data_IF_428840814587
#
_entry.id   IF_428840814587
#
_cell.length_a   1.000
_cell.length_b   1.000
_cell.length_c   1.000
_cell.angle_alpha   90.00
_cell.angle_beta   90.00
_cell.angle_gamma   90.00
#
_symmetry.space_group_name_H-M   'P 1'
#
loop_
_entity.id
_entity.type
_entity.pdbx_description
1 polymer ?
#
# COMPACT_ATOMS: atom_id res chain seq x y z
N UNK A 1 12.69 5.34 14.79
CA UNK A 1 12.86 4.05 14.67
C UNK A 1 13.98 4.23 13.23
N UNK A 2 15.31 3.73 13.04
CA UNK A 2 16.12 3.67 11.97
C UNK A 2 15.98 2.46 11.56
N UNK A 3 15.37 1.45 10.44
CA UNK A 3 15.39 0.24 9.96
C UNK A 3 16.66 0.60 9.09
N UNK A 4 17.59 0.80 9.36
CA UNK A 4 18.91 1.14 8.31
C UNK A 4 19.29 0.14 8.03
N UNK A 5 19.21 -1.20 7.18
CA UNK A 5 19.25 -2.13 7.05
C UNK A 5 20.47 -2.33 5.61
N UNK A 6 20.40 -1.00 5.42
CA UNK A 6 21.29 -0.48 4.34
C UNK A 6 22.77 0.17 4.60
N UNK A 7 23.79 -0.05 4.70
CA UNK A 7 25.01 0.85 5.80
C UNK A 7 25.25 1.72 4.55
N UNK A 8 26.24 2.78 4.91
CA UNK A 8 26.25 3.89 4.25
C UNK A 8 27.01 3.82 2.98
N UNK A 9 28.12 3.65 3.67
CA UNK A 9 29.00 2.87 2.02
C UNK A 9 28.34 1.66 0.72
N UNK A 10 27.50 1.30 1.29
CA UNK A 10 26.65 0.49 0.33
C UNK A 10 25.68 1.57 -0.68
N UNK A 11 25.25 2.57 0.07
CA UNK A 11 24.36 3.93 -0.82
C UNK A 11 25.29 4.99 -1.25
N UNK A 12 26.63 4.91 -0.99
CA UNK A 12 27.61 5.59 -1.53
C UNK A 12 28.04 5.20 -3.01
N UNK A 13 28.68 3.91 -2.56
CA UNK A 13 28.75 2.76 -3.93
C UNK A 13 27.55 3.07 -4.87
N UNK A 14 26.01 2.75 -4.70
CA UNK A 14 25.19 2.77 -5.34
C UNK A 14 25.44 4.26 -5.93
N UNK A 15 25.42 5.50 -5.41
CA UNK A 15 25.33 6.61 -6.30
C UNK A 15 26.10 6.46 -7.06
N UNK A 16 27.27 6.07 -6.92
CA UNK A 16 28.31 6.41 -8.07
C UNK A 16 28.65 5.49 -9.01
N UNK A 17 28.34 4.02 -9.03
CA UNK A 17 27.46 3.09 -10.33
C UNK A 17 26.36 4.12 -10.95
N UNK A 18 25.71 4.60 -10.25
CA UNK A 18 24.14 5.16 -10.90
C UNK A 18 24.88 6.22 -11.83
N UNK A 19 25.85 6.95 -11.37
CA UNK A 19 26.52 8.14 -11.97
C UNK A 19 27.25 7.91 -13.08
N UNK A 20 27.52 6.58 -13.23
CA UNK A 20 28.15 6.18 -14.51
C UNK A 20 27.24 5.42 -15.37
N UNK A 21 25.99 5.01 -14.75
CA UNK A 21 24.56 5.22 -15.96
C UNK A 21 24.64 3.19 -16.21
N UNK A 22 25.69 2.56 -15.07
CA UNK A 22 25.29 1.28 -14.74
C UNK A 22 22.90 0.91 -14.78
N UNK A 23 22.97 0.12 -15.40
CA UNK A 23 21.37 -0.94 -14.66
C UNK A 23 21.72 -1.20 -13.35
N UNK A 24 20.55 -0.76 -12.88
CA UNK A 24 20.11 -1.48 -11.64
C UNK A 24 20.34 -2.73 -11.13
N UNK A 25 20.45 -3.71 -12.41
CA UNK A 25 20.78 -5.10 -12.41
C UNK A 25 22.19 -4.94 -12.27
N UNK A 26 23.01 -4.78 -13.06
CA UNK A 26 24.25 -4.84 -13.00
C UNK A 26 25.23 -3.99 -11.86
N UNK A 27 24.52 -2.86 -11.13
CA UNK A 27 24.65 -2.35 -9.96
C UNK A 27 24.45 -3.35 -8.80
N UNK A 28 23.43 -3.95 -8.61
CA UNK A 28 23.19 -5.15 -7.96
C UNK A 28 24.67 -6.06 -7.52
N UNK A 29 24.54 -6.77 -8.98
CA UNK A 29 26.32 -7.48 -8.99
C UNK A 29 27.21 -7.10 -8.03
N UNK A 30 27.42 -6.06 -8.75
CA UNK A 30 28.61 -5.21 -8.34
C UNK A 30 28.64 -5.16 -7.20
N UNK A 31 28.10 -4.52 -6.47
CA UNK A 31 27.66 -4.23 -4.63
C UNK A 31 27.64 -5.73 -4.04
N UNK A 32 26.93 -6.90 -4.74
CA UNK A 32 27.00 -7.70 -4.31
C UNK A 32 28.59 -8.83 -4.45
N UNK A 33 29.05 -8.40 -5.39
CA UNK A 33 30.83 -9.15 -5.22
C UNK A 33 31.61 -7.81 -4.49
N UNK A 34 31.18 -6.54 -4.38
CA UNK A 34 32.41 -5.48 -3.64
C UNK A 34 32.17 -6.17 -2.28
N UNK A 35 30.68 -6.56 -1.61
CA UNK A 35 30.82 -6.46 0.00
C UNK A 35 30.06 -7.61 0.46
N UNK A 36 30.30 -8.49 -0.51
CA UNK A 36 29.68 -10.03 -0.20
C UNK A 36 28.08 -10.23 0.57
N UNK A 37 27.38 -9.45 -0.04
CA UNK A 37 26.14 -9.16 0.12
C UNK A 37 25.26 -10.09 -0.80
N UNK A 38 23.63 -10.52 -0.34
CA UNK A 38 22.97 -10.59 -1.48
C UNK A 38 22.12 -10.15 -1.80
N UNK A 39 21.50 -8.74 -1.93
CA UNK A 39 20.86 -7.79 -2.42
C UNK A 39 20.62 -8.35 -3.97
N UNK A 40 18.79 -8.03 -3.67
CA UNK A 40 18.34 -8.43 -5.28
C UNK A 40 18.38 -6.87 -5.71
N UNK A 41 18.35 -7.45 -7.11
CA UNK A 41 17.74 -6.33 -7.84
C UNK A 41 16.19 -5.23 -7.68
N UNK A 42 15.32 -5.30 -6.79
CA UNK A 42 14.68 -4.43 -6.04
C UNK A 42 14.65 -4.06 -4.94
N UNK A 43 15.57 -4.17 -4.13
CA UNK A 43 16.00 -3.63 -3.27
C UNK A 43 17.19 -2.88 -3.35
N UNK A 44 17.97 -2.84 -4.38
CA UNK A 44 19.12 -1.92 -5.18
C UNK A 44 17.88 -1.14 -5.53
N UNK A 45 17.04 -0.96 -6.24
CA UNK A 45 15.84 0.07 -6.92
C UNK A 45 15.42 0.84 -5.75
N UNK A 46 14.61 0.07 -4.51
CA UNK A 46 13.81 0.91 -3.21
C UNK A 46 14.96 1.58 -3.22
N UNK A 47 16.61 1.36 -2.94
CA UNK A 47 17.13 2.03 -2.07
C UNK A 47 16.95 3.17 -2.92
N UNK A 48 17.86 3.21 -4.44
CA UNK A 48 17.58 4.20 -5.53
C UNK A 48 16.63 5.76 -5.23
N UNK A 49 15.83 4.73 -4.96
CA UNK A 49 14.33 5.73 -5.41
C UNK A 49 14.50 6.59 -3.74
N UNK A 50 14.81 6.07 -3.28
CA UNK A 50 14.99 6.66 -1.56
C UNK A 50 15.77 7.61 -1.84
N UNK A 51 16.74 7.38 -2.16
CA UNK A 51 17.70 8.51 -1.87
C UNK A 51 17.35 9.48 -3.04
N UNK A 52 16.59 9.61 -3.96
CA UNK A 52 16.37 10.24 -5.18
C UNK A 52 17.06 10.44 -5.98
N UNK A 53 17.46 9.21 -6.35
CA UNK A 53 18.53 9.17 -7.57
C UNK A 53 17.68 8.26 -8.94
N UNK A 54 16.53 8.19 -8.62
CA UNK A 54 15.24 7.89 -9.76
C UNK A 54 14.95 9.10 -9.06
N UNK A 55 14.61 9.71 -10.59
CA UNK A 55 13.48 10.93 -10.34
C UNK A 55 12.15 10.53 -10.47
N UNK A 56 11.26 10.53 -9.57
CA UNK A 56 10.06 10.37 -10.23
C UNK A 56 9.43 10.56 -11.43
N UNK A 57 9.47 10.17 -11.85
CA UNK A 57 8.36 10.39 -13.70
C UNK A 57 7.48 11.14 -13.27
N UNK A 58 7.64 12.34 -13.63
CA UNK A 58 6.52 13.00 -13.62
C UNK A 58 5.52 12.74 -14.25
N UNK A 59 4.28 12.69 -13.77
CA UNK A 59 3.25 11.68 -14.95
C UNK A 59 2.91 12.64 -16.20
N UNK A 60 4.29 12.22 -17.65
CA UNK A 60 3.80 12.54 -18.55
C UNK A 60 2.37 11.16 -18.82
N UNK A 61 1.73 12.36 -19.72
CA UNK A 61 0.37 11.75 -20.47
C UNK A 61 0.90 11.15 -21.29
N UNK A 62 1.74 9.85 -21.22
CA UNK A 62 1.94 8.62 -22.37
C UNK A 62 1.23 7.78 -21.99
N UNK A 63 0.29 8.04 -23.28
CA UNK A 63 -1.05 7.37 -23.75
C UNK A 63 0.32 5.83 -24.25
N UNK A 64 -0.50 4.66 -23.87
CA UNK A 64 -0.28 3.36 -23.57
C UNK A 64 0.89 3.05 -25.14
N UNK A 65 2.10 3.21 -24.70
CA UNK A 65 2.85 2.43 -25.82
C UNK A 65 3.17 0.94 -25.27
N UNK A 66 1.83 0.15 -26.58
CA UNK A 66 1.97 -1.18 -26.54
C UNK A 66 3.70 -1.43 -26.91
N UNK A 67 4.19 -2.13 -26.11
CA UNK A 67 5.47 -2.72 -26.71
C UNK A 67 4.90 -3.92 -27.85
N UNK A 68 5.42 -4.19 -28.76
CA UNK A 68 4.92 -4.54 -29.84
C UNK A 68 6.24 -6.01 -29.16
N UNK A 69 5.41 -6.87 -28.34
CA UNK A 69 5.89 -8.05 -28.11
C UNK A 69 6.32 -9.39 -29.50
N UNK A 70 7.78 -9.13 -29.60
CA UNK A 70 8.44 -10.21 -30.65
C UNK A 70 8.07 -10.81 -31.04
N UNK A 71 6.84 -11.05 -32.12
CA UNK A 71 6.24 -11.91 -32.87
C UNK A 71 6.82 -13.20 -33.57
N UNK A 72 7.76 -13.88 -32.97
CA UNK A 72 8.32 -15.27 -33.34
C UNK A 72 8.25 -16.51 -32.74
N UNK A 73 7.52 -16.63 -31.75
CA UNK A 73 7.37 -17.70 -30.98
C UNK A 73 5.82 -17.80 -30.26
N UNK A 74 4.95 -18.19 -31.51
CA UNK A 74 4.16 -19.67 -30.88
C UNK A 74 3.16 -19.63 -32.42
N UNK A 75 3.77 -20.71 -33.85
CA UNK A 75 3.39 -21.23 -34.35
C UNK A 75 2.16 -22.46 -33.29
N UNK A 76 0.84 -22.18 -34.09
CA UNK A 76 -0.44 -23.09 -33.57
C UNK A 76 -0.88 -22.82 -32.46
N UNK A 77 -2.58 -22.49 -33.03
CA UNK A 77 -3.86 -22.91 -32.86
C UNK A 77 -5.10 -21.56 -32.40
N UNK A 78 -5.33 -22.11 -33.81
CA UNK A 78 -6.41 -21.12 -34.20
C UNK A 78 -7.41 -21.33 -33.07
N UNK A 79 -7.89 -20.47 -32.01
CA UNK A 79 -9.46 -20.66 -31.87
C UNK A 79 -9.64 -18.90 -31.89
N UNK A 80 -10.74 -18.67 -32.69
CA UNK A 80 -11.34 -17.64 -32.96
C UNK A 80 -12.14 -17.01 -31.60
N UNK A 81 -11.85 -16.35 -30.79
CA UNK A 81 -12.70 -15.70 -29.87
C UNK A 81 -13.11 -14.78 -29.85
N UNK A 82 -14.13 -14.39 -30.12
CA UNK A 82 -15.15 -13.20 -30.50
C UNK A 82 -14.57 -12.25 -29.13
N UNK A 83 -13.74 -11.45 -29.04
CA UNK A 83 -13.74 -9.90 -27.92
C UNK A 83 -14.95 -9.34 -28.18
N UNK A 84 -15.70 -9.57 -27.31
CA UNK A 84 -16.56 -8.85 -26.67
C UNK A 84 -16.28 -7.42 -25.99
N UNK A 85 -16.60 -6.59 -26.66
CA UNK A 85 -15.79 -5.12 -25.94
C UNK A 85 -17.06 -5.06 -24.84
N UNK A 86 -16.16 -4.51 -23.54
CA UNK A 86 -16.20 -4.54 -22.09
C UNK A 86 -16.89 -3.12 -22.58
N UNK A 87 -17.76 -2.59 -21.99
CA UNK A 87 -18.07 -0.67 -22.12
C UNK A 87 -17.09 -0.46 -20.77
N UNK A 88 -16.52 0.83 -21.87
CA UNK A 88 -15.39 1.64 -21.39
C UNK A 88 -16.06 2.40 -20.02
N UNK A 89 -15.91 1.67 -18.35
CA UNK A 89 -15.82 2.78 -17.42
C UNK A 89 -16.11 4.01 -17.56
N UNK A 90 -17.16 5.14 -17.74
CA UNK A 90 -17.09 6.59 -17.63
C UNK A 90 -16.71 6.83 -16.28
N UNK A 91 -15.92 7.72 -16.33
CA UNK A 91 -15.41 7.91 -15.06
C UNK A 91 -16.00 8.80 -14.14
N UNK A 92 -17.28 8.21 -13.22
CA UNK A 92 -17.76 8.92 -12.05
C UNK A 92 -16.96 9.47 -11.38
N UNK A 93 -16.95 10.76 -11.46
CA UNK A 93 -15.94 11.54 -10.26
C UNK A 93 -16.07 10.79 -8.81
N UNK A 94 -15.48 10.64 -7.98
CA UNK A 94 -15.15 10.07 -6.26
C UNK A 94 -16.35 10.29 -5.79
N UNK A 95 -17.22 9.72 -5.72
CA UNK A 95 -18.69 10.25 -4.88
C UNK A 95 -18.07 9.68 -3.33
N UNK A 96 -17.63 10.83 -2.02
CA UNK A 96 -17.63 10.90 -0.98
C UNK A 96 -18.37 9.75 -0.09
N UNK A 97 -18.22 8.44 -0.23
CA UNK A 97 -19.32 7.85 -0.02
C UNK A 97 -19.04 7.15 1.48
N UNK A 98 -19.12 8.36 2.53
CA UNK A 98 -18.73 7.74 3.70
C UNK A 98 -20.31 7.67 4.39
N UNK A 99 -21.31 8.10 3.64
CA UNK A 99 -22.37 8.40 4.71
C UNK A 99 -23.37 6.35 4.38
N UNK A 100 -23.46 5.56 5.11
CA UNK A 100 -24.20 4.76 5.35
C UNK A 100 -25.43 4.96 5.72
N UNK A 101 -26.68 5.11 5.36
CA UNK A 101 -28.42 5.63 5.66
C UNK A 101 -28.37 5.95 7.10
N UNK A 102 -27.63 6.60 8.10
CA UNK A 102 -27.56 7.02 9.02
C UNK A 102 -26.93 8.22 9.06
N UNK A 103 -27.48 9.56 9.84
CA UNK A 103 -26.71 10.87 10.21
C UNK A 103 -26.09 10.88 11.44
N UNK A 104 -25.37 11.23 11.32
CA UNK A 104 -23.81 10.52 12.62
C UNK A 104 -24.36 11.86 13.45
N UNK A 105 -23.76 11.83 14.59
CA UNK A 105 -23.85 12.91 15.46
C UNK A 105 -22.83 13.81 15.22
N UNK A 106 -21.48 13.38 14.74
CA UNK A 106 -20.55 14.45 14.37
C UNK A 106 -19.92 14.85 15.59
N UNK A 107 -19.51 14.26 16.51
CA UNK A 107 -19.11 14.04 18.11
C UNK A 107 -17.42 14.38 17.76
N UNK A 108 -16.90 15.08 18.55
CA UNK A 108 -15.37 15.82 18.98
C UNK A 108 -14.77 14.31 19.38
N UNK A 109 -13.61 13.73 19.68
CA UNK A 109 -13.09 12.74 20.43
C UNK A 109 -13.19 12.90 21.81
N UNK A 110 -13.12 14.42 22.32
CA UNK A 110 -12.98 14.52 23.69
C UNK A 110 -14.21 14.31 24.45
N UNK A 111 -16.13 14.24 23.36
CA UNK A 111 -17.04 14.18 24.41
C UNK A 111 -17.35 12.48 23.33
N UNK A 112 -16.76 11.50 23.14
CA UNK A 112 -17.06 10.34 23.00
C UNK A 112 -17.07 9.45 23.82
N UNK A 113 -17.98 9.08 24.28
CA UNK A 113 -18.14 7.66 25.33
C UNK A 113 -17.99 6.84 25.44
N UNK A 114 -17.27 5.59 25.97
CA UNK A 114 -16.78 4.39 25.43
C UNK A 114 -18.13 3.45 24.90
N UNK A 115 -19.21 3.90 25.46
CA UNK A 115 -20.69 3.25 24.47
C UNK A 115 -20.77 3.94 22.96
N UNK A 116 -20.06 4.76 22.70
CA UNK A 116 -19.92 5.31 21.27
C UNK A 116 -19.61 4.92 20.09
N UNK A 117 -20.49 4.82 19.25
CA UNK A 117 -19.42 4.15 17.53
C UNK A 117 -18.40 5.58 17.42
N UNK A 118 -17.46 4.64 16.71
CA UNK A 118 -16.18 5.13 16.83
C UNK A 118 -15.87 5.82 15.24
N UNK A 119 -16.47 5.47 14.37
CA UNK A 119 -16.33 5.75 12.38
C UNK A 119 -16.10 7.20 12.74
N UNK A 120 -14.65 7.69 11.85
CA UNK A 120 -14.53 8.85 11.68
C UNK A 120 -15.20 9.38 10.89
N UNK A 121 -15.19 10.44 10.41
CA UNK A 121 -15.89 11.35 9.30
C UNK A 121 -14.46 12.88 9.19
N UNK A 122 -14.77 13.13 8.25
CA UNK A 122 -13.62 13.93 7.90
C UNK A 122 -12.04 13.83 8.04
N UNK A 123 -11.26 14.78 8.59
CA UNK A 123 -9.89 14.56 8.60
C UNK A 123 -9.40 14.06 7.21
N UNK A 124 -9.88 14.60 6.07
CA UNK A 124 -9.16 13.98 4.83
C UNK A 124 -8.03 15.32 4.68
N UNK A 125 -8.30 16.34 5.23
CA UNK A 125 -7.32 17.16 4.93
C UNK A 125 -6.74 17.76 6.52
N UNK A 126 -5.11 18.24 6.58
CA UNK A 126 -4.38 18.47 7.65
C UNK A 126 -5.35 19.90 7.99
N UNK A 127 -6.48 20.73 7.54
CA UNK A 127 -7.67 22.00 7.95
C UNK A 127 -8.78 21.20 8.59
N UNK A 128 -9.23 20.13 8.62
CA UNK A 128 -10.80 19.55 8.85
C UNK A 128 -10.41 18.45 10.20
N UNK A 129 -11.23 19.45 11.60
CA UNK A 129 -11.95 18.39 12.64
C UNK A 129 -12.37 17.15 12.16
N UNK A 130 -11.58 15.93 12.75
CA UNK A 130 -11.94 14.39 12.79
C UNK A 130 -13.26 14.10 13.71
N UNK A 131 -14.23 14.07 13.57
CA UNK A 131 -15.40 13.84 13.94
C UNK A 131 -15.68 12.59 13.95
N UNK A 132 -17.02 11.93 15.19
CA UNK A 132 -17.11 11.10 14.95
C UNK A 132 -18.58 10.20 15.34
N UNK A 133 -18.98 9.29 14.85
CA UNK A 133 -20.06 8.97 14.37
C UNK A 133 -21.27 8.71 16.05
N UNK A 134 -21.01 9.00 17.10
CA UNK A 134 -21.47 8.66 18.09
C UNK A 134 -23.01 7.95 18.66
N UNK A 135 -23.42 7.34 17.86
CA UNK A 135 -24.42 6.04 18.21
C UNK A 135 -23.96 5.64 19.09
N UNK A 136 -25.22 4.49 20.10
CA UNK A 136 -24.81 3.54 20.44
C UNK A 136 -24.16 2.13 19.58
N UNK A 137 -22.62 1.95 20.51
CA UNK A 137 -22.39 0.68 19.08
C UNK A 137 -22.83 -0.84 19.54
N UNK A 138 -22.85 -1.46 18.84
CA UNK A 138 -23.57 -3.05 18.92
C UNK A 138 -22.63 -3.49 19.72
N UNK A 139 -23.04 -4.91 20.59
CA UNK A 139 -22.10 -5.67 21.41
C UNK A 139 -20.83 -6.44 20.84
N UNK A 140 -19.53 -5.96 21.30
CA UNK A 140 -18.57 -6.73 20.55
C UNK A 140 -17.66 -6.27 19.60
N UNK A 141 -18.49 -4.91 19.15
CA UNK A 141 -18.11 -3.81 17.93
C UNK A 141 -17.68 -2.79 18.46
N UNK A 142 -16.75 -1.62 18.08
CA UNK A 142 -16.35 -0.24 18.14
C UNK A 142 -17.57 0.35 17.68
N UNK A 143 -18.48 -0.10 16.91
CA UNK A 143 -19.04 0.99 15.89
C UNK A 143 -20.79 0.23 15.81
N UNK A 144 -21.97 1.20 15.62
CA UNK A 144 -23.18 0.75 15.41
C UNK A 144 -23.54 0.06 14.14
N UNK A 145 -24.81 -0.65 14.37
CA UNK A 145 -24.54 -1.59 13.34
C UNK A 145 -24.74 -1.71 11.89
N UNK A 146 -24.71 -0.15 11.44
CA UNK A 146 -24.41 0.23 10.32
C UNK A 146 -23.13 0.33 9.86
N UNK A 147 -22.25 1.03 10.25
CA UNK A 147 -20.94 1.16 10.49
C UNK A 147 -19.79 -0.65 10.87
N UNK A 148 -20.63 -0.63 11.36
CA UNK A 148 -20.00 -2.59 11.48
C UNK A 148 -19.97 -2.95 10.10
N UNK A 149 -21.60 -3.44 9.58
CA UNK A 149 -21.14 -3.62 8.00
C UNK A 149 -20.64 -2.94 6.96
N UNK A 150 -20.57 -1.86 7.39
CA UNK A 150 -19.36 -0.93 6.15
C UNK A 150 -17.68 -1.21 6.75
N UNK A 151 -17.51 -1.30 7.80
CA UNK A 151 -16.40 -1.85 8.31
C UNK A 151 -15.84 -3.48 8.19
N UNK A 152 -16.50 -4.03 7.87
CA UNK A 152 -16.22 -5.45 8.65
C UNK A 152 -16.73 -5.97 6.50
N UNK A 153 -15.11 -6.86 6.47
CA UNK A 153 -15.08 -7.24 5.26
C UNK A 153 -15.83 -8.84 5.10
N UNK A 154 -17.13 -9.27 4.50
CA UNK A 154 -17.55 -9.81 4.72
C UNK A 154 -17.07 -11.41 4.10
N UNK A 155 -15.84 -11.40 3.71
CA UNK A 155 -14.57 -12.76 2.85
C UNK A 155 -14.04 -13.04 4.78
N UNK A 156 -13.93 -12.34 5.65
CA UNK A 156 -13.50 -12.14 6.36
C UNK A 156 -13.78 -12.43 8.22
N UNK A 157 -14.82 -13.43 8.40
CA UNK A 157 -14.41 -14.70 9.28
C UNK A 157 -13.51 -15.49 9.25
N UNK A 158 -12.23 -14.78 9.59
CA UNK A 158 -11.58 -15.46 10.28
C UNK A 158 -11.26 -15.33 11.40
N UNK A 159 -11.75 -16.07 12.53
CA UNK A 159 -11.59 -15.46 13.96
C UNK A 159 -9.69 -15.85 13.81
N UNK A 160 -9.25 -14.78 14.64
CA UNK A 160 -7.90 -15.12 14.76
C UNK A 160 -7.74 -15.64 16.12
N UNK A 161 -7.15 -17.36 16.35
CA UNK A 161 -7.19 -17.99 17.28
C UNK A 161 -6.44 -17.24 18.24
N UNK A 162 -6.75 -17.37 18.94
CA UNK A 162 -6.08 -17.28 20.50
C UNK A 162 -4.43 -17.55 20.62
N UNK A 163 -3.52 -16.80 19.75
CA UNK A 163 -1.99 -16.86 20.05
C UNK A 163 -1.31 -16.36 20.96
N UNK A 164 -1.34 -17.95 22.03
CA UNK A 164 -0.54 -18.10 22.99
C UNK A 164 0.82 -17.47 22.85
N UNK A 165 0.89 -16.03 23.13
CA UNK A 165 2.80 -15.79 22.91
C UNK A 165 3.00 -15.89 24.45
N UNK A 166 4.16 -17.20 24.00
CA UNK A 166 5.13 -17.27 25.37
C UNK A 166 6.70 -16.79 24.96
N UNK A 167 6.22 -15.53 26.10
CA UNK A 167 7.62 -14.95 25.86
C UNK A 167 8.44 -15.54 27.19
N UNK A 168 9.79 -15.68 25.81
CA UNK A 168 10.91 -15.98 27.05
C UNK A 168 11.57 -14.79 27.62
N UNK A 169 11.49 -14.53 28.91
CA UNK A 169 12.47 -13.80 29.48
C UNK A 169 13.88 -14.21 29.34
N UNK A 170 14.75 -13.17 28.48
CA UNK A 170 16.36 -13.34 28.53
C UNK A 170 17.00 -12.54 29.28
N UNK A 171 17.57 -13.37 30.36
CA UNK A 171 17.80 -12.55 31.19
C UNK A 171 19.74 -11.62 30.59
N UNK A 172 19.77 -10.52 31.25
CA UNK A 172 20.16 -9.17 30.60
C UNK A 172 21.79 -10.22 31.42
N UNK A 173 22.92 -10.15 30.81
CA UNK A 173 24.41 -10.15 31.11
C UNK A 173 25.16 -9.42 31.29
#
# INVERSE_FOLDING_TARGET
MQSSDWPPRHSETLRELHAMGLSYGDITKEINFKFSVAYTRNAVLGRAKRMGLVRPERPKDRGPKFKTRNEQRRVGCHTESVIQARPKPERTEPVQLRCVGISPRLISFDNLEPGDCRYPYGGDRDDEPITFCGHPRQPGSPYCTPHFHLTRNPEGLVERPPATVVLRLVAAA
#
